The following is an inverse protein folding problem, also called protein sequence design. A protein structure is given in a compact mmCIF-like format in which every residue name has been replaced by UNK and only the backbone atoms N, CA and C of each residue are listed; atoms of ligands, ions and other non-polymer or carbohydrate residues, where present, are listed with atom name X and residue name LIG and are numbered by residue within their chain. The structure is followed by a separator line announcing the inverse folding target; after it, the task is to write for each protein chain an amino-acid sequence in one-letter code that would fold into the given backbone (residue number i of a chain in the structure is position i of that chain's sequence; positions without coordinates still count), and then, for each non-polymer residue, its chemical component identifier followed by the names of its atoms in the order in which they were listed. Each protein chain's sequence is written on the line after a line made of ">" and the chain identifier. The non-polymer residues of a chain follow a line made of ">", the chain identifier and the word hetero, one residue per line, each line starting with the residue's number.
data_IF_371932404910
#
_entry.id   IF_371932404910
#
_cell.length_a   1.000
_cell.length_b   1.000
_cell.length_c   1.000
_cell.angle_alpha   90.00
_cell.angle_beta   90.00
_cell.angle_gamma   90.00
#
_symmetry.space_group_name_H-M   'P 1'
#
loop_
_entity.id
_entity.type
_entity.pdbx_description
1 polymer ?
#
# COMPACT_ATOMS: atom_id res chain seq x y z
N UNK A 1 -13.07 12.39 -16.21
CA UNK A 1 -11.59 12.20 -15.53
C UNK A 1 -10.40 11.64 -16.70
N UNK A 2 -9.51 11.92 -16.68
CA UNK A 2 -8.11 11.51 -16.85
C UNK A 2 -7.38 10.54 -16.38
N UNK A 3 -7.15 9.57 -16.48
CA UNK A 3 -6.95 8.09 -15.65
C UNK A 3 -5.52 8.74 -14.99
N UNK A 4 -4.54 9.96 -15.44
CA UNK A 4 -3.57 10.36 -14.84
C UNK A 4 -3.89 10.90 -13.51
N UNK A 5 -5.12 12.00 -14.10
CA UNK A 5 -5.44 12.43 -12.56
C UNK A 5 -6.51 11.93 -11.69
N UNK A 6 -7.03 10.55 -11.79
CA UNK A 6 -7.82 9.60 -11.07
C UNK A 6 -5.99 8.96 -10.33
N UNK A 7 -4.90 8.54 -10.81
CA UNK A 7 -3.70 8.07 -10.16
C UNK A 7 -2.91 9.37 -9.39
N UNK A 8 -3.08 10.25 -9.75
CA UNK A 8 -2.66 11.62 -8.96
C UNK A 8 -3.01 11.60 -7.16
N UNK A 9 -4.62 11.48 -7.42
CA UNK A 9 -5.61 11.61 -6.56
C UNK A 9 -5.83 10.23 -5.70
N UNK A 10 -5.60 9.27 -6.40
CA UNK A 10 -5.04 7.41 -5.53
C UNK A 10 -3.48 7.95 -4.75
N UNK A 11 -2.67 8.54 -5.68
CA UNK A 11 -1.51 8.62 -4.78
C UNK A 11 -1.41 9.58 -3.69
N UNK A 12 -1.97 10.48 -3.61
CA UNK A 12 -2.30 12.14 -2.55
C UNK A 12 -2.90 10.81 -1.24
N UNK A 13 -4.34 10.15 -1.97
CA UNK A 13 -4.93 9.30 -0.24
C UNK A 13 -3.94 8.99 -0.01
N UNK A 14 -3.29 7.91 -0.75
CA UNK A 14 -2.10 6.43 -0.11
C UNK A 14 -1.19 7.36 1.03
N UNK A 15 -0.81 8.28 0.46
CA UNK A 15 0.52 9.05 1.15
C UNK A 15 -0.35 9.37 2.65
N UNK A 16 -1.51 10.21 2.91
CA UNK A 16 -2.54 10.44 3.89
C UNK A 16 -2.77 9.34 4.76
N UNK A 17 -3.26 8.30 3.71
CA UNK A 17 -3.60 7.05 4.82
C UNK A 17 -2.40 6.53 5.60
N UNK A 18 -1.22 6.58 5.15
CA UNK A 18 0.93 5.86 5.59
C UNK A 18 0.87 6.35 6.94
N UNK A 19 0.36 8.14 7.09
CA UNK A 19 0.45 8.83 7.88
C UNK A 19 -0.28 8.86 9.12
N UNK A 20 -1.99 8.57 9.01
CA UNK A 20 -2.80 7.93 9.32
C UNK A 20 -2.71 6.48 10.26
N UNK A 21 -2.23 5.53 9.44
CA UNK A 21 -2.22 4.49 10.08
C UNK A 21 -1.18 4.18 11.03
N UNK A 22 0.07 5.18 10.92
CA UNK A 22 1.30 5.34 11.54
C UNK A 22 0.58 5.76 13.26
N UNK A 23 -0.28 6.63 13.28
CA UNK A 23 -1.12 7.71 13.97
C UNK A 23 -1.78 6.74 15.05
N UNK A 24 -2.50 6.05 14.13
CA UNK A 24 -3.41 4.79 14.69
C UNK A 24 -3.22 3.56 15.56
N UNK A 25 -1.56 2.94 15.20
CA UNK A 25 -0.80 2.18 15.84
C UNK A 25 -0.47 2.52 17.03
N UNK A 26 -0.01 3.88 16.98
CA UNK A 26 0.48 3.95 18.50
C UNK A 26 0.65 3.39 19.82
N UNK A 27 -0.87 3.06 19.82
CA UNK A 27 -1.41 2.48 21.17
C UNK A 27 -2.76 1.46 21.24
N UNK A 28 -2.09 1.07 20.04
CA UNK A 28 -3.30 -0.56 19.20
C UNK A 28 -2.77 -1.24 18.91
N UNK A 29 -3.07 -2.72 18.81
CA UNK A 29 -2.41 -3.84 18.03
C UNK A 29 -2.54 -3.50 16.77
N UNK A 30 -1.62 -3.94 16.45
CA UNK A 30 -1.31 -4.21 14.37
C UNK A 30 -2.45 -4.47 14.22
N UNK A 31 -2.89 -5.70 14.29
CA UNK A 31 -3.66 -6.87 13.72
C UNK A 31 -5.25 -6.15 13.96
N UNK A 32 -5.66 -5.61 15.11
CA UNK A 32 -7.06 -4.90 15.62
C UNK A 32 -6.88 -3.70 15.02
N UNK A 33 -6.21 -2.75 14.57
CA UNK A 33 -6.24 -1.45 13.48
C UNK A 33 -6.00 -2.11 12.36
N UNK A 34 -5.41 -3.16 11.74
CA UNK A 34 -6.05 -3.56 10.58
C UNK A 34 -7.42 -4.21 10.53
N UNK A 35 -7.81 -5.04 11.52
CA UNK A 35 -9.11 -4.91 11.48
C UNK A 35 -9.96 -3.91 11.18
N UNK A 36 -10.69 -3.11 11.89
CA UNK A 36 -11.18 -2.00 12.35
C UNK A 36 -10.79 -1.26 10.66
N UNK A 37 -10.10 -1.06 10.43
CA UNK A 37 -9.43 -0.03 8.93
C UNK A 37 -10.34 -1.11 7.76
N UNK A 38 -9.97 -2.48 7.76
CA UNK A 38 -11.20 -3.11 6.99
C UNK A 38 -12.05 -2.90 7.23
N UNK A 39 -12.86 -2.81 7.82
CA UNK A 39 -14.08 -3.31 7.84
C UNK A 39 -14.83 -1.53 7.19
N UNK A 40 -13.77 -0.40 7.56
CA UNK A 40 -14.49 0.19 7.21
C UNK A 40 -13.43 0.72 5.67
N UNK A 41 -13.38 0.07 4.96
CA UNK A 41 -13.49 0.34 3.77
C UNK A 41 -14.23 -0.83 3.28
N UNK A 42 -14.37 -2.08 3.49
CA UNK A 42 -15.46 -2.60 3.14
C UNK A 42 -17.01 -2.07 3.30
N UNK A 43 -17.42 -1.35 4.44
CA UNK A 43 -18.26 -0.42 4.41
C UNK A 43 -18.29 0.82 3.18
N UNK A 44 -17.43 1.49 3.06
CA UNK A 44 -17.37 1.97 2.39
C UNK A 44 -17.32 2.07 0.61
N UNK A 45 -16.81 0.45 0.57
CA UNK A 45 -16.61 0.37 -0.71
C UNK A 45 -18.23 -0.44 -1.24
N UNK A 46 -19.02 -0.70 -0.25
CA UNK A 46 -20.10 -1.16 -0.81
C UNK A 46 -21.27 -0.58 -0.76
N UNK A 47 -20.86 1.00 0.24
CA UNK A 47 -21.61 2.38 -0.46
C UNK A 47 -21.33 2.53 -1.54
N UNK A 48 -20.19 2.92 -2.02
CA UNK A 48 -19.85 3.21 -3.29
C UNK A 48 -20.45 2.32 -4.53
N UNK A 49 -20.68 1.28 -5.10
CA UNK A 49 -21.07 0.33 -5.12
C UNK A 49 -22.66 0.85 -5.68
N UNK A 50 -23.21 0.77 -4.48
CA UNK A 50 -24.88 0.93 -3.93
C UNK A 50 -25.12 2.51 -5.03
N UNK A 51 -24.22 3.31 -4.55
CA UNK A 51 -24.27 4.90 -5.35
C UNK A 51 -24.44 4.81 -6.74
N UNK A 52 -23.07 3.90 -7.40
CA UNK A 52 -22.75 3.98 -8.49
C UNK A 52 -24.02 2.66 -9.38
N UNK A 53 -24.60 2.02 -8.71
CA UNK A 53 -25.62 1.20 -8.97
C UNK A 53 -24.94 -0.12 -9.68
N UNK A 54 -24.10 -0.48 -9.53
CA UNK A 54 -23.10 -1.78 -10.01
C UNK A 54 -23.26 -2.68 -8.98
N UNK A 55 -24.16 -2.63 -8.27
CA UNK A 55 -24.54 -3.89 -7.36
C UNK A 55 -25.82 -4.92 -7.99
N UNK A 56 -26.31 -4.30 -8.83
CA UNK A 56 -27.48 -5.50 -10.40
C UNK A 56 -25.97 -6.23 -10.69
N UNK A 57 -24.55 -6.02 -11.28
CA UNK A 57 -24.10 -6.33 -12.13
C UNK A 57 -23.04 -7.88 -11.39
N UNK A 58 -23.31 -7.93 -9.84
CA UNK A 58 -22.97 -8.96 -9.06
C UNK A 58 -23.13 -10.80 -10.06
N UNK A 59 -24.03 -10.88 -10.75
CA UNK A 59 -24.83 -11.66 -10.55
C UNK A 59 -24.66 -12.31 -12.39
N UNK A 60 -23.88 -10.74 -13.16
CA UNK A 60 -22.91 -11.87 -14.66
C UNK A 60 -21.49 -12.01 -14.07
N UNK A 61 -20.96 -11.84 -13.02
CA UNK A 61 -19.37 -12.20 -12.78
C UNK A 61 -19.58 -13.69 -12.65
N UNK A 62 -18.56 -13.78 -14.63
CA UNK A 62 -17.97 -14.98 -14.53
C UNK A 62 -17.64 -15.38 -13.07
N UNK A 63 -17.37 -17.08 -13.72
CA UNK A 63 -17.12 -17.59 -11.97
C UNK A 63 -15.47 -17.86 -11.91
N UNK A 64 -14.76 -17.72 -13.63
CA UNK A 64 -13.28 -17.61 -13.53
C UNK A 64 -12.66 -16.28 -12.95
N UNK A 65 -13.34 -14.58 -13.13
CA UNK A 65 -13.41 -13.62 -12.40
C UNK A 65 -13.51 -13.52 -10.84
N UNK A 66 -14.23 -13.93 -10.45
CA UNK A 66 -14.77 -14.81 -8.87
C UNK A 66 -13.45 -14.88 -8.27
N UNK A 67 -13.08 -16.01 -8.76
CA UNK A 67 -11.68 -16.75 -8.45
C UNK A 67 -10.39 -15.80 -8.37
N UNK A 68 -9.87 -14.89 -9.21
CA UNK A 68 -9.33 -14.02 -9.13
C UNK A 68 -9.34 -12.91 -8.36
N UNK A 69 -10.78 -12.37 -8.07
CA UNK A 69 -11.13 -11.55 -7.16
C UNK A 69 -11.05 -11.76 -5.41
N UNK A 70 -11.20 -12.82 -5.23
CA UNK A 70 -10.98 -14.16 -3.78
C UNK A 70 -9.12 -13.34 -3.83
N UNK A 71 -8.91 -14.94 -5.21
CA UNK A 71 -7.17 -14.55 -4.73
C UNK A 71 -7.10 -13.20 -4.63
N UNK A 72 -7.38 -12.04 -5.24
CA UNK A 72 -6.82 -11.19 -5.27
C UNK A 72 -7.10 -10.59 -3.73
N UNK A 73 -8.02 -10.29 -2.86
CA UNK A 73 -8.40 -10.07 -1.72
C UNK A 73 -7.77 -11.17 -0.49
N UNK A 74 -7.34 -12.08 -0.57
CA UNK A 74 -6.75 -12.76 -0.06
C UNK A 74 -5.04 -12.47 0.01
N UNK A 75 -4.94 -12.10 -1.03
CA UNK A 75 -3.38 -11.30 -1.25
C UNK A 75 -3.28 -10.05 -0.88
N UNK A 76 -4.08 -8.88 -0.71
CA UNK A 76 -4.35 -7.92 -0.05
C UNK A 76 -4.36 -7.78 1.11
N UNK A 77 -5.17 -8.43 2.12
CA UNK A 77 -5.50 -8.61 3.37
C UNK A 77 -3.96 -9.14 3.95
N UNK A 78 -3.33 -10.44 3.05
CA UNK A 78 -2.18 -10.62 3.66
C UNK A 78 -1.05 -9.86 3.64
N UNK A 79 -1.08 -8.73 2.64
CA UNK A 79 -0.03 -7.91 2.38
C UNK A 79 -0.10 -6.98 3.41
N UNK A 80 -1.69 -6.02 3.71
CA UNK A 80 -1.75 -5.54 4.86
C UNK A 80 -1.35 -5.81 6.39
N UNK A 81 -1.71 -7.07 6.60
CA UNK A 81 -1.40 -7.40 8.18
C UNK A 81 0.06 -7.41 8.38
N UNK A 82 0.93 -7.80 6.76
CA UNK A 82 2.63 -7.59 7.28
C UNK A 82 3.21 -6.02 7.15
N UNK A 83 2.20 -5.32 6.16
CA UNK A 83 2.61 -3.60 6.08
C UNK A 83 2.22 -2.86 7.73
N UNK A 84 0.99 -3.08 8.03
CA UNK A 84 0.49 -2.80 9.51
C UNK A 84 1.67 -3.50 10.60
N UNK A 85 1.94 -4.42 10.51
CA UNK A 85 3.38 -5.40 11.29
C UNK A 85 4.56 -4.24 11.17
N UNK A 86 5.10 -4.29 10.28
CA UNK A 86 5.87 -3.47 9.96
C UNK A 86 5.75 -2.37 10.30
N UNK A 87 5.01 -1.42 9.81
CA UNK A 87 4.86 -0.12 10.89
C UNK A 87 4.26 0.38 12.13
N UNK A 88 3.94 -0.74 12.80
CA UNK A 88 4.32 -0.87 14.45
C UNK A 88 5.80 -0.56 15.09
N UNK A 89 6.23 -1.79 14.35
CA UNK A 89 7.85 -2.06 14.97
C UNK A 89 8.87 -1.02 13.91
N UNK A 90 8.55 -0.65 12.79
CA UNK A 90 9.22 0.07 11.84
C UNK A 90 8.99 1.48 11.93
N UNK A 91 10.12 2.23 11.58
CA UNK A 91 9.74 3.72 11.19
C UNK A 91 9.06 3.84 9.23
N UNK A 92 7.92 4.86 9.65
CA UNK A 92 7.51 5.03 8.57
C UNK A 92 8.42 5.30 7.28
N UNK A 93 8.79 6.08 7.66
CA UNK A 93 10.21 6.51 6.60
C UNK A 93 10.68 5.36 5.50
N UNK A 94 11.49 4.28 6.84
CA UNK A 94 11.79 3.14 5.94
C UNK A 94 10.68 1.96 5.41
N UNK A 95 9.48 1.92 5.68
CA UNK A 95 8.89 0.89 6.00
C UNK A 95 7.84 1.34 3.98
N UNK A 96 7.10 2.68 4.26
CA UNK A 96 6.29 3.08 3.28
C UNK A 96 7.17 2.85 1.66
N UNK A 97 8.77 3.40 2.00
CA UNK A 97 9.70 3.39 0.19
C UNK A 97 9.44 1.72 0.24
N UNK A 98 9.81 0.59 1.03
CA UNK A 98 10.07 -0.61 0.92
C UNK A 98 9.13 -1.50 0.25
N UNK A 99 7.26 -1.07 1.06
CA UNK A 99 6.35 -1.51 0.28
C UNK A 99 6.37 -0.81 -0.75
N UNK A 100 6.38 0.30 -1.65
CA UNK A 100 6.59 0.78 -3.08
C UNK A 100 7.62 -0.37 -3.66
N UNK A 101 8.41 -1.12 -3.25
CA UNK A 101 9.04 -1.89 -3.96
C UNK A 101 7.99 -3.11 -4.68
N UNK A 102 6.76 -3.04 -4.34
CA UNK A 102 5.57 -4.04 -4.84
C UNK A 102 5.65 -3.61 -6.43
N UNK A 103 5.51 -2.27 -6.42
CA UNK A 103 5.31 -1.56 -7.85
C UNK A 103 6.27 -2.12 -9.00
N UNK A 104 7.54 -2.04 -8.29
CA UNK A 104 8.55 -2.64 -9.05
C UNK A 104 8.38 -4.36 -9.77
N UNK A 105 8.11 -5.13 -8.89
CA UNK A 105 7.71 -6.25 -8.50
C UNK A 105 6.62 -6.84 -9.51
N UNK A 106 5.41 -5.79 -9.57
CA UNK A 106 3.96 -5.90 -10.38
C UNK A 106 4.69 -5.81 -11.58
N UNK A 107 5.58 -4.43 -11.96
CA UNK A 107 5.84 -4.18 -13.23
C UNK A 107 6.81 -5.41 -14.18
N UNK A 108 7.78 -5.75 -13.56
CA UNK A 108 8.31 -7.13 -13.67
C UNK A 108 7.63 -8.83 -13.83
N UNK A 109 6.53 -8.38 -12.96
CA UNK A 109 5.25 -9.91 -13.28
C UNK A 109 4.73 -9.51 -14.77
N UNK A 110 4.39 -8.37 -15.09
CA UNK A 110 3.41 -7.95 -16.00
C UNK A 110 4.56 -8.41 -17.41
N UNK A 111 5.21 -7.62 -17.27
CA UNK A 111 6.54 -8.18 -18.49
C UNK A 111 6.50 -9.42 -18.76
N UNK A 112 6.92 -10.26 -17.29
CA UNK A 112 7.16 -11.42 -17.74
C UNK A 112 5.80 -12.55 -18.30
N UNK A 113 4.70 -12.67 -17.33
CA UNK A 113 3.55 -13.09 -17.61
C UNK A 113 2.53 -12.79 -18.66
N UNK A 114 2.66 -11.24 -19.18
CA UNK A 114 1.67 -10.51 -19.91
C UNK A 114 2.19 -10.18 -21.46
N UNK A 115 3.45 -10.55 -21.34
CA UNK A 115 5.00 -10.06 -22.66
C UNK A 115 4.43 -8.88 -23.37
N UNK A 116 4.32 -8.01 -22.02
CA UNK A 116 3.83 -6.32 -22.29
C UNK A 116 5.19 -5.43 -22.69
N UNK A 117 5.58 -5.89 -23.58
CA UNK A 117 6.84 -4.85 -24.48
C UNK A 117 6.73 -3.37 -24.59
N UNK A 118 5.64 -2.87 -25.09
CA UNK A 118 5.70 -1.29 -25.62
C UNK A 118 6.11 -0.44 -24.39
N UNK A 119 6.70 -0.26 -25.08
CA UNK A 119 7.49 1.19 -24.29
C UNK A 119 8.51 0.35 -22.99
N UNK A 120 9.32 -0.90 -23.05
CA UNK A 120 10.29 -1.60 -22.50
C UNK A 120 10.92 -0.78 -21.81
N UNK A 121 11.95 0.32 -22.66
CA UNK A 121 12.64 0.92 -22.29
C UNK A 121 12.33 2.33 -20.95
N UNK A 122 11.39 2.65 -20.93
CA UNK A 122 10.62 3.50 -20.37
C UNK A 122 10.47 2.91 -18.96
N UNK A 123 9.60 1.22 -19.02
CA UNK A 123 9.20 0.97 -17.87
C UNK A 123 10.41 0.43 -17.28
N UNK A 124 11.75 0.07 -17.62
CA UNK A 124 12.80 -0.34 -17.08
C UNK A 124 13.37 0.42 -16.14
N UNK A 125 13.47 1.99 -17.14
CA UNK A 125 13.76 3.02 -16.57
C UNK A 125 12.85 3.90 -15.31
N UNK A 126 12.08 3.77 -15.40
CA UNK A 126 10.93 4.43 -14.55
C UNK A 126 11.00 2.95 -13.07
N UNK A 127 11.19 1.66 -13.31
CA UNK A 127 11.57 0.46 -12.16
C UNK A 127 12.79 1.04 -12.01
N UNK A 128 13.71 1.39 -12.20
CA UNK A 128 15.08 1.47 -12.04
C UNK A 128 15.55 3.04 -10.64
N UNK A 129 14.60 4.24 -11.50
CA UNK A 129 14.95 5.02 -10.64
C UNK A 129 13.60 5.19 -9.49
N UNK A 130 12.97 4.40 -9.42
CA UNK A 130 11.72 3.98 -8.38
C UNK A 130 13.39 3.09 -7.34
N UNK A 131 13.50 2.13 -7.54
CA UNK A 131 14.74 1.55 -6.79
C UNK A 131 15.44 2.60 -6.09
N UNK A 132 15.83 3.06 -7.16
CA UNK A 132 17.07 3.98 -6.70
C UNK A 132 16.30 5.03 -5.48
N UNK A 133 15.42 5.36 -6.04
CA UNK A 133 14.33 6.48 -5.26
C UNK A 133 14.41 5.67 -3.27
N UNK A 134 13.98 4.65 -3.75
CA UNK A 134 13.76 3.65 -2.65
C UNK A 134 15.42 3.48 -1.71
N UNK A 135 16.23 3.29 -2.50
CA UNK A 135 17.78 2.93 -1.59
C UNK A 135 18.15 4.25 -0.76
N UNK A 136 17.69 5.40 -1.60
CA UNK A 136 17.98 6.37 -0.74
C UNK A 136 17.57 6.89 0.36
N UNK A 137 16.45 6.53 0.22
CA UNK A 137 15.41 7.06 1.04
C UNK A 137 15.71 6.28 2.43
N UNK A 138 15.91 5.15 2.56
CA UNK A 138 16.93 4.09 3.69
C UNK A 138 17.77 4.50 4.05
N UNK A 139 18.86 4.97 3.08
CA UNK A 139 20.55 5.33 3.43
C UNK A 139 20.66 6.73 4.64
N UNK A 140 20.07 7.09 3.77
CA UNK A 140 20.20 8.69 4.55
C UNK A 140 19.76 9.39 5.57
N UNK A 141 18.96 8.08 6.50
CA UNK A 141 18.79 8.11 8.05
C UNK A 141 19.77 7.28 8.71
N UNK A 142 20.66 6.79 8.58
CA UNK A 142 21.66 6.22 9.04
C UNK A 142 22.76 7.08 9.79
N UNK A 143 22.61 8.02 8.90
CA UNK A 143 23.82 9.58 9.77
C UNK A 143 23.18 10.61 10.39
N UNK A 144 22.12 10.01 11.00
CA UNK A 144 21.47 11.09 11.94
C UNK A 144 21.95 10.58 13.27
N UNK A 145 22.50 10.72 13.84
CA UNK A 145 23.04 10.26 15.08
C UNK A 145 22.05 9.52 16.35
N UNK A 146 22.44 8.92 17.55
CA UNK A 146 21.53 8.62 18.61
C UNK A 146 21.03 9.77 19.80
N UNK A 147 19.94 10.32 19.01
CA UNK A 147 19.41 11.24 19.80
C UNK A 147 18.09 11.14 20.16
N UNK A 148 17.54 10.43 20.53
CA UNK A 148 16.48 10.71 21.48
C UNK A 148 15.74 9.03 22.00
N UNK A 149 17.05 8.97 22.76
CA UNK A 149 16.35 8.04 23.60
C UNK A 149 16.28 8.68 25.42
N UNK A 150 16.44 9.91 25.80
CA UNK A 150 16.43 9.91 26.92
C UNK A 150 15.32 11.13 27.29
N UNK A 151 14.20 10.73 27.01
CA UNK A 151 12.85 11.12 27.74
C UNK A 151 11.57 10.55 28.28
N UNK A 152 12.47 9.22 28.97
CA UNK A 152 11.37 8.40 29.83
C UNK A 152 11.21 9.00 30.87
N UNK A 153 12.12 9.46 31.93
CA UNK A 153 12.65 9.13 33.12
C UNK A 153 11.73 10.39 34.16
N UNK A 154 10.80 11.14 33.19
CA UNK A 154 9.69 12.35 33.88
C UNK A 154 8.25 12.11 34.39
N UNK A 155 8.08 10.48 34.42
CA UNK A 155 6.44 9.96 34.27
C UNK A 155 6.96 8.97 35.50
N UNK A 156 7.98 9.06 36.78
CA UNK A 156 7.26 8.61 37.69
C UNK A 156 6.83 9.20 38.67
#
# INVERSE_FOLDING_TARGET
>A
MSWVAAAFVSAFFAGITSILAKCGIKQTDSDVATAIRTCVVLVFAWAMAGISGSIGTIGSIESRSWLFLVLSGLATGASWICYFKALGIGDVNKVVPVDKMSTVLAALIAIVLFGETSNLAVKLVGTAVITLGTFLMIEKKQSAGPEQQQDRTWLA
#
